data_IF_926820801983
#
_entry.id   IF_926820801983
#
_cell.length_a   1.000
_cell.length_b   1.000
_cell.length_c   1.000
_cell.angle_alpha   90.00
_cell.angle_beta   90.00
_cell.angle_gamma   90.00
#
_symmetry.space_group_name_H-M   'P 1'
#
loop_
_entity.id
_entity.type
_entity.pdbx_description
1 polymer ?
#
# COMPACT_ATOMS: atom_id res chain seq x y z
N UNK A 1 4.56 4.17 3.82
CA UNK A 1 3.77 3.10 4.41
C UNK A 1 3.56 3.88 6.18
N UNK A 2 4.96 3.67 6.92
CA UNK A 2 5.29 4.11 8.54
C UNK A 2 4.71 5.16 8.73
N UNK A 3 4.50 6.70 7.71
CA UNK A 3 4.32 8.22 7.39
C UNK A 3 2.38 7.40 7.93
N UNK A 4 1.79 7.15 6.68
CA UNK A 4 0.53 6.84 6.62
C UNK A 4 0.14 6.02 7.68
N UNK A 5 0.19 4.89 8.65
CA UNK A 5 0.04 4.95 9.82
C UNK A 5 0.41 5.41 10.87
N UNK A 6 1.38 6.58 10.97
CA UNK A 6 1.34 7.54 11.59
C UNK A 6 0.28 8.05 11.76
N UNK A 7 -0.07 8.69 10.32
CA UNK A 7 -1.45 9.59 10.26
C UNK A 7 -2.66 9.13 11.03
N UNK A 8 -2.77 7.13 10.26
CA UNK A 8 -3.69 6.60 10.62
C UNK A 8 -4.08 6.65 12.11
N UNK A 9 -2.96 6.85 13.02
CA UNK A 9 -2.68 7.18 14.93
C UNK A 9 -2.92 8.31 15.12
N UNK A 10 -2.91 9.28 14.91
CA UNK A 10 -2.71 10.67 15.34
C UNK A 10 -3.39 11.71 14.19
N UNK A 11 -3.87 11.61 13.46
CA UNK A 11 -4.41 12.47 12.75
C UNK A 11 -3.58 13.82 12.02
N UNK A 12 -2.32 13.49 12.19
CA UNK A 12 -1.66 14.76 12.11
C UNK A 12 -1.24 14.73 10.45
N UNK A 13 -1.87 15.80 9.94
CA UNK A 13 -1.52 16.03 8.51
C UNK A 13 -0.22 15.84 7.95
N UNK A 14 0.70 16.46 8.32
CA UNK A 14 2.17 16.22 8.46
C UNK A 14 2.76 14.89 8.12
N UNK A 15 2.09 14.26 8.65
CA UNK A 15 2.56 12.65 8.14
C UNK A 15 2.06 12.11 7.21
N UNK A 16 0.69 12.52 6.73
CA UNK A 16 0.32 12.10 5.26
C UNK A 16 0.52 12.84 4.22
N UNK A 17 1.59 14.20 4.28
CA UNK A 17 1.96 15.04 3.59
C UNK A 17 3.66 13.96 3.24
N UNK A 18 4.10 13.78 4.46
CA UNK A 18 5.24 12.74 4.21
C UNK A 18 5.15 11.55 3.56
N UNK A 19 4.27 10.96 3.89
CA UNK A 19 3.94 9.67 2.65
C UNK A 19 3.66 9.89 2.11
N UNK A 20 3.09 11.02 0.87
CA UNK A 20 3.03 11.55 0.03
C UNK A 20 4.26 11.41 -0.85
N UNK A 21 5.14 12.45 -0.22
CA UNK A 21 6.26 12.59 -0.53
C UNK A 21 7.12 11.56 -0.96
N UNK A 22 7.51 10.62 0.07
CA UNK A 22 7.55 9.01 -0.19
C UNK A 22 7.43 8.22 -0.95
N UNK A 23 5.99 8.43 -1.30
CA UNK A 23 5.15 7.77 -2.45
C UNK A 23 5.81 8.19 -3.83
N UNK A 24 5.55 9.54 -3.83
CA UNK A 24 6.53 10.39 -5.18
C UNK A 24 7.43 10.26 -5.73
N UNK A 25 8.56 9.38 -4.47
CA UNK A 25 9.92 9.19 -4.84
C UNK A 25 9.85 7.92 -4.82
N UNK A 26 8.84 6.64 -4.59
CA UNK A 26 9.01 5.79 -5.26
C UNK A 26 8.49 5.56 -6.37
N UNK A 27 7.25 6.77 -7.02
CA UNK A 27 6.99 6.59 -8.35
C UNK A 27 7.75 6.63 -9.03
N UNK A 28 9.27 7.66 -8.64
CA UNK A 28 10.30 7.96 -9.34
C UNK A 28 11.27 6.68 -9.63
N UNK A 29 11.20 6.38 -8.69
CA UNK A 29 12.39 5.02 -8.68
C UNK A 29 12.18 3.87 -9.33
N UNK A 30 10.66 3.47 -8.98
CA UNK A 30 10.23 1.51 -9.75
C UNK A 30 8.59 2.33 -10.71
N UNK A 31 8.45 3.69 -10.93
CA UNK A 31 7.45 3.80 -11.81
C UNK A 31 6.26 3.92 -11.11
N UNK A 32 5.01 3.62 -11.52
CA UNK A 32 3.47 3.49 -11.03
C UNK A 32 3.11 2.55 -10.63
N UNK A 33 3.53 1.33 -9.93
CA UNK A 33 3.26 0.38 -9.65
C UNK A 33 3.61 0.30 -8.06
N UNK A 34 4.54 1.44 -7.56
CA UNK A 34 4.56 1.45 -6.20
C UNK A 34 2.35 1.70 -5.26
N UNK A 35 2.12 2.40 -6.28
CA UNK A 35 0.50 2.98 -6.16
C UNK A 35 0.06 1.49 -5.70
N UNK A 36 0.69 0.47 -6.47
CA UNK A 36 -0.25 -0.79 -5.90
C UNK A 36 0.11 -1.45 -4.81
N UNK A 37 1.27 -1.67 -4.68
CA UNK A 37 1.70 -1.43 -3.04
C UNK A 37 1.61 -1.09 -1.63
N UNK A 38 1.43 0.18 -2.01
CA UNK A 38 0.46 1.15 -0.97
C UNK A 38 -0.48 1.13 -1.36
N UNK A 39 -1.28 1.18 -2.20
CA UNK A 39 -2.49 1.37 -2.30
C UNK A 39 -3.60 0.33 -1.52
N UNK A 40 -3.03 -0.92 -1.87
CA UNK A 40 -3.81 -1.99 -0.77
C UNK A 40 -3.83 -2.04 0.43
N UNK A 41 -2.60 -1.63 1.20
CA UNK A 41 -2.99 -1.78 2.63
C UNK A 41 -3.98 -0.05 3.27
N UNK A 42 -3.87 1.09 2.28
CA UNK A 42 -4.35 2.20 2.53
C UNK A 42 -5.96 1.98 2.22
N UNK A 43 -6.28 0.90 1.23
CA UNK A 43 -7.92 0.98 0.59
C UNK A 43 -8.75 -0.05 1.29
N UNK A 44 -7.55 -1.48 2.33
CA UNK A 44 -7.33 -1.60 3.27
C UNK A 44 -7.83 -1.31 4.66
N UNK A 45 -7.87 -0.05 4.98
CA UNK A 45 -7.62 0.36 6.26
C UNK A 45 -9.15 0.31 6.74
N UNK A 46 -10.05 -0.03 6.42
CA UNK A 46 -11.16 -0.14 7.18
C UNK A 46 -11.81 -1.48 8.19
N UNK A 47 -10.55 -2.83 6.81
CA UNK A 47 -11.01 -3.99 7.59
C UNK A 47 -9.90 -4.02 8.58
N UNK A 48 -8.60 -3.14 8.91
CA UNK A 48 -7.21 -3.21 9.77
C UNK A 48 -7.41 -2.34 10.95
N UNK A 49 -8.18 -1.30 10.95
CA UNK A 49 -8.13 -0.46 12.03
C UNK A 49 -8.28 -0.64 13.43
N UNK A 50 -7.89 -0.08 14.03
CA UNK A 50 -8.51 -0.13 15.35
C UNK A 50 -9.65 0.92 15.59
N UNK A 51 -10.72 0.27 15.39
CA UNK A 51 -12.40 1.35 15.94
C UNK A 51 -12.57 2.20 17.00
N UNK A 52 -11.62 1.78 18.01
CA UNK A 52 -11.34 3.05 19.57
C UNK A 52 -10.28 3.91 18.92
N UNK A 53 -9.30 3.42 18.70
CA UNK A 53 -8.03 4.81 18.88
C UNK A 53 -7.79 5.00 17.30
N UNK A 54 -8.24 4.23 16.52
CA UNK A 54 -7.59 4.87 15.11
C UNK A 54 -8.55 6.24 14.25
N UNK A 55 -8.15 7.01 13.74
CA UNK A 55 -8.95 8.00 12.76
C UNK A 55 -10.14 7.72 11.99
N UNK A 56 -11.16 8.26 11.63
CA UNK A 56 -12.74 7.74 11.39
C UNK A 56 -12.20 7.54 9.91
N UNK A 57 -13.07 6.59 9.03
CA UNK A 57 -12.67 6.16 7.61
C UNK A 57 -12.68 7.07 6.72
N UNK A 58 -13.39 8.59 7.02
CA UNK A 58 -13.47 9.31 6.20
C UNK A 58 -12.55 10.39 6.64
N UNK A 59 -11.75 10.62 7.40
CA UNK A 59 -10.94 11.48 8.06
C UNK A 59 -9.44 10.85 7.15
N UNK A 60 -9.58 9.55 7.23
CA UNK A 60 -8.21 8.53 6.80
C UNK A 60 -8.07 8.59 5.15
N UNK A 61 -8.98 8.55 4.49
CA UNK A 61 -9.12 8.85 3.50
C UNK A 61 -9.11 9.92 2.61
N UNK A 62 -9.42 11.59 3.42
CA UNK A 62 -9.19 12.22 3.22
C UNK A 62 -7.71 12.71 3.46
N UNK A 63 -6.69 11.99 4.27
CA UNK A 63 -5.32 12.46 4.48
C UNK A 63 -4.59 11.53 3.51
N UNK A 64 -5.39 10.24 3.00
CA UNK A 64 -5.01 9.69 1.80
C UNK A 64 -4.43 10.70 0.40
N UNK A 65 -6.13 11.45 0.62
CA UNK A 65 -6.21 12.16 -0.65
C UNK A 65 -4.51 13.24 -0.81
N UNK A 66 -4.31 13.65 0.61
CA UNK A 66 -3.47 14.40 0.73
C UNK A 66 -2.13 14.17 -0.05
N UNK A 67 -2.22 12.78 0.89
CA UNK A 67 -0.24 12.09 0.52
C UNK A 67 -0.43 11.97 -1.28
N UNK A 68 -1.60 11.66 -2.16
CA UNK A 68 -1.81 11.63 -3.26
C UNK A 68 -1.41 12.99 -3.79
N UNK A 69 -1.78 14.22 -3.73
CA UNK A 69 -1.67 15.38 -3.75
C UNK A 69 -0.27 15.72 -3.66
N UNK A 70 0.18 15.36 -2.65
CA UNK A 70 1.79 15.72 -1.95
C UNK A 70 3.06 14.75 -3.10
N UNK A 71 2.60 13.56 -3.33
CA UNK A 71 3.16 13.11 -4.00
C UNK A 71 2.96 13.42 -5.53
N UNK A 72 1.89 14.31 -6.03
CA UNK A 72 2.22 14.94 -7.44
C UNK A 72 3.53 15.86 -7.22
N UNK A 73 4.02 16.14 -6.23
CA UNK A 73 4.88 17.62 -6.45
C UNK A 73 6.51 16.75 -6.88
N UNK A 74 6.95 15.78 -6.20
CA UNK A 74 8.37 14.73 -6.41
C UNK A 74 8.15 14.81 -8.05
N UNK A 75 6.78 13.84 -8.26
CA UNK A 75 6.89 13.68 -9.61
C UNK A 75 6.78 14.70 -10.96
N UNK A 76 6.01 15.56 -10.63
CA UNK A 76 5.84 16.55 -11.64
C UNK A 76 7.45 17.46 -11.56
N UNK A 77 7.62 17.77 -10.75
CA UNK A 77 9.58 18.21 -10.89
C UNK A 77 10.16 17.81 -11.98
N UNK A 78 10.20 16.66 -11.94
CA UNK A 78 10.97 15.84 -13.09
C UNK A 78 10.34 15.29 -14.70
N UNK A 79 8.67 15.38 -14.37
CA UNK A 79 7.91 14.40 -15.31
C UNK A 79 7.41 15.65 -16.03
N UNK A 80 6.85 16.97 -15.63
CA UNK A 80 7.08 17.74 -16.35
C UNK A 80 7.83 19.26 -17.50
N UNK A 81 9.33 19.14 -16.49
CA UNK A 81 10.42 19.31 -17.73
C UNK A 81 10.76 18.35 -18.52
N UNK A 82 10.62 17.26 -18.45
CA UNK A 82 10.88 16.07 -19.57
C UNK A 82 9.69 16.23 -20.82
N UNK A 83 8.09 16.01 -19.99
CA UNK A 83 7.22 15.91 -21.01
C UNK A 83 7.44 17.09 -21.79
N UNK A 84 7.73 18.51 -21.48
CA UNK A 84 7.67 19.65 -22.38
C UNK A 84 8.75 19.31 -23.65
N UNK A 85 9.94 18.52 -23.08
CA UNK A 85 11.51 18.77 -24.04
C UNK A 85 11.28 17.49 -25.04
N UNK A 86 10.48 16.28 -24.75
CA UNK A 86 10.61 15.40 -25.47
C UNK A 86 8.93 15.40 -25.91
N UNK A 87 8.30 16.62 -26.44
CA UNK A 87 6.72 16.63 -27.20
C UNK A 87 5.93 15.60 -26.73
N UNK A 88 6.23 15.51 -25.63
CA UNK A 88 4.93 14.17 -25.29
C UNK A 88 5.24 13.25 -25.36
N UNK A 89 5.93 12.66 -26.53
CA UNK A 89 6.44 11.17 -26.88
C UNK A 89 6.92 10.23 -25.77
N UNK A 90 7.83 10.93 -25.13
CA UNK A 90 8.17 10.03 -23.86
C UNK A 90 7.36 9.31 -22.24
N UNK A 91 6.22 10.08 -22.09
CA UNK A 91 5.59 9.65 -21.16
C UNK A 91 4.15 8.39 -21.63
N UNK A 92 4.33 8.58 -22.86
CA UNK A 92 3.33 7.71 -22.84
C UNK A 92 4.31 6.32 -23.60
N UNK A 93 5.83 6.26 -24.19
CA UNK A 93 6.75 4.91 -23.98
C UNK A 93 6.91 4.68 -22.81
N UNK A 94 6.68 6.04 -21.42
CA UNK A 94 7.22 5.50 -20.19
C UNK A 94 5.66 4.78 -19.44
N UNK A 95 5.09 5.29 -19.66
CA UNK A 95 3.81 4.43 -18.59
C UNK A 95 3.24 3.40 -19.77
N UNK A 96 2.89 3.35 -20.91
CA UNK A 96 2.40 2.84 -21.35
C UNK A 96 3.35 1.19 -21.76
N UNK A 97 4.27 1.61 -22.51
CA UNK A 97 5.52 0.39 -23.64
C UNK A 97 6.08 -0.02 -22.09
N UNK A 98 6.27 0.58 -21.44
CA UNK A 98 7.45 0.52 -20.19
C UNK A 98 6.78 -0.46 -18.88
N UNK A 99 5.62 -0.08 -18.50
CA UNK A 99 4.97 -0.17 -17.21
C UNK A 99 3.81 -1.55 -17.93
N UNK A 100 2.98 -0.77 -18.51
CA UNK A 100 1.66 -1.28 -18.91
C UNK A 100 1.94 -3.32 -19.96
N UNK A 101 2.94 -2.73 -20.89
CA UNK A 101 3.33 -3.82 -21.45
C UNK A 101 3.75 -5.29 -21.19
N UNK A 102 4.45 -4.48 -19.73
CA UNK A 102 5.10 -5.90 -18.87
C UNK A 102 3.80 -6.71 -18.03
N UNK A 103 2.72 -5.95 -17.68
CA UNK A 103 1.95 -6.56 -17.10
C UNK A 103 0.81 -7.13 -18.04
N UNK A 104 0.33 -6.93 -19.15
CA UNK A 104 -0.35 -7.21 -20.37
C UNK A 104 0.60 -8.55 -21.07
N UNK A 105 2.12 -9.00 -21.03
CA UNK A 105 2.78 -10.12 -21.40
C UNK A 105 2.83 -9.73 -22.87
N UNK A 106 2.99 -9.20 -23.30
CA UNK A 106 3.17 -8.24 -24.98
C UNK A 106 4.97 -7.87 -24.78
N UNK A 107 5.72 -7.97 -23.59
CA UNK A 107 6.79 -8.11 -24.14
C UNK A 107 7.51 -9.63 -23.44
N UNK A 108 8.11 -9.92 -24.61
CA UNK A 108 8.73 -11.23 -24.94
C UNK A 108 9.83 -12.02 -23.88
N UNK A 109 9.92 -10.95 -22.43
CA UNK A 109 10.73 -11.39 -21.48
C UNK A 109 10.07 -11.47 -20.29
N UNK A 110 8.63 -11.41 -20.63
CA UNK A 110 6.87 -11.58 -19.45
C UNK A 110 7.52 -12.72 -19.22
N UNK A 111 8.37 -13.10 -17.79
CA UNK A 111 8.44 -14.69 -17.08
C UNK A 111 7.18 -15.44 -16.85
N UNK A 112 6.14 -15.79 -17.57
CA UNK A 112 5.07 -16.13 -16.81
C UNK A 112 4.75 -17.09 -16.17
N UNK A 113 4.88 -16.70 -14.83
CA UNK A 113 5.02 -17.75 -13.45
C UNK A 113 3.39 -17.97 -13.22
N UNK A 114 2.76 -19.60 -12.96
CA UNK A 114 1.51 -19.77 -12.75
C UNK A 114 1.24 -19.27 -11.31
N UNK A 115 -0.28 -18.94 -11.40
CA UNK A 115 -0.61 -18.18 -10.33
C UNK A 115 -0.13 -18.72 -8.77
N UNK A 116 0.04 -20.03 -8.77
CA UNK A 116 0.40 -20.86 -7.27
C UNK A 116 2.00 -20.54 -7.30
N UNK A 117 2.50 -20.01 -8.40
CA UNK A 117 4.12 -19.75 -7.85
C UNK A 117 4.52 -19.38 -6.70
N UNK A 118 4.02 -18.09 -6.24
CA UNK A 118 4.64 -17.50 -5.25
C UNK A 118 3.72 -18.80 -3.81
N UNK A 119 3.13 -19.29 -3.89
CA UNK A 119 2.37 -20.46 -2.45
C UNK A 119 3.64 -21.21 -2.47
N UNK A 120 4.05 -22.03 -4.08
CA UNK A 120 5.07 -22.95 -3.48
C UNK A 120 6.05 -22.60 -2.80
N UNK A 121 6.41 -20.88 -3.37
CA UNK A 121 7.63 -20.19 -2.81
C UNK A 121 7.63 -19.74 -1.55
N UNK A 122 6.58 -19.44 -0.82
CA UNK A 122 6.21 -19.25 0.58
C UNK A 122 7.07 -19.48 1.55
N UNK A 123 7.34 -20.72 1.65
CA UNK A 123 7.60 -21.51 2.85
C UNK A 123 9.73 -20.84 2.77
N UNK A 124 9.94 -21.01 1.48
CA UNK A 124 10.97 -20.59 1.53
C UNK A 124 11.25 -19.04 1.48
N UNK A 125 10.48 -18.35 1.21
CA UNK A 125 10.66 -16.36 1.45
C UNK A 125 9.94 -16.35 2.95
N UNK A 126 9.54 -17.21 3.47
CA UNK A 126 9.83 -17.54 5.37
C UNK A 126 10.17 -17.83 5.58
N UNK A 127 11.86 -17.96 5.46
CA UNK A 127 12.53 -19.22 6.76
C UNK A 127 13.58 -17.70 7.13
N UNK A 128 13.27 -16.86 6.79
CA UNK A 128 13.85 -15.55 7.68
C UNK A 128 12.85 -15.33 8.85
N UNK A 129 11.90 -15.78 8.64
CA UNK A 129 11.10 -15.32 9.91
C UNK A 129 10.29 -16.39 10.53
N UNK A 130 10.77 -17.71 10.56
CA UNK A 130 10.58 -19.25 11.36
C UNK A 130 11.28 -19.24 11.90
N UNK A 131 12.59 -18.11 12.00
CA UNK A 131 13.17 -18.54 13.28
C UNK A 131 13.26 -17.41 14.85
N UNK A 132 12.09 -16.32 13.99
CA UNK A 132 12.13 -15.33 15.05
C UNK A 132 10.66 -15.66 15.60
N UNK A 133 10.64 -16.30 17.21
CA UNK A 133 9.35 -16.33 18.04
C UNK A 133 8.57 -15.59 18.26
N UNK A 134 9.11 -13.95 18.01
CA UNK A 134 8.06 -12.67 18.51
C UNK A 134 7.11 -12.98 17.29
N UNK A 135 7.15 -13.31 16.10
CA UNK A 135 6.68 -12.93 14.73
C UNK A 135 5.39 -14.09 14.84
N UNK A 136 5.82 -14.76 15.53
CA UNK A 136 4.26 -16.08 15.53
C UNK A 136 3.44 -16.00 17.11
N UNK A 137 3.84 -15.09 17.88
CA UNK A 137 3.21 -14.66 19.04
C UNK A 137 2.17 -13.79 19.19
N UNK A 138 0.69 -14.53 17.65
CA UNK A 138 0.55 -14.20 17.38
C UNK A 138 -1.18 -14.09 18.69
N UNK A 139 -1.54 -13.31 19.64
CA UNK A 139 -2.60 -13.67 20.75
C UNK A 139 -3.84 -13.78 19.92
N UNK A 140 -4.20 -14.59 18.93
CA UNK A 140 -5.15 -14.91 17.97
C UNK A 140 -6.55 -15.15 18.86
N UNK A 141 -6.05 -16.31 20.08
CA UNK A 141 -7.31 -16.53 20.33
C UNK A 141 -7.70 -15.53 21.38
N UNK A 142 -6.79 -14.71 21.65
CA UNK A 142 -7.41 -14.01 22.62
C UNK A 142 -8.48 -12.72 22.05
N UNK A 143 -8.40 -12.65 20.71
CA UNK A 143 -9.17 -12.03 20.18
C UNK A 143 -10.23 -12.21 19.54
N UNK A 144 -10.13 -13.65 19.22
CA UNK A 144 -11.19 -14.07 18.70
C UNK A 144 -12.48 -14.52 19.54
N UNK A 145 -12.12 -15.30 21.11
CA UNK A 145 -12.82 -14.82 22.25
C UNK A 145 -13.22 -13.38 22.65
N UNK A 146 -13.07 -12.26 22.09
CA UNK A 146 -13.30 -11.03 23.03
C UNK A 146 -14.29 -10.82 21.17
N UNK A 147 -14.19 -11.72 20.53
CA UNK A 147 -15.29 -10.91 19.52
C UNK A 147 -16.62 -12.14 19.98
N UNK A 148 -17.01 -12.88 19.92
CA UNK A 148 -17.78 -13.60 20.63
C UNK A 148 -18.98 -13.07 21.95
N UNK A 149 -18.05 -13.20 22.37
CA UNK A 149 -18.48 -12.26 23.70
C UNK A 149 -19.02 -11.19 23.80
N UNK A 150 -18.81 -9.87 23.34
CA UNK A 150 -19.27 -9.13 22.05
C UNK A 150 -20.76 -9.19 22.03
N UNK A 151 -20.85 -10.53 21.49
CA UNK A 151 -22.23 -10.71 20.47
C UNK A 151 -23.66 -11.30 21.17
N UNK A 152 -23.31 -11.47 23.12
CA UNK A 152 -23.94 -12.33 23.82
C UNK A 152 -24.91 -11.35 24.93
N UNK A 153 -24.58 -10.28 25.01
CA UNK A 153 -25.36 -9.08 25.94
C UNK A 153 -26.94 -10.15 26.42
N UNK A 154 -27.59 -10.07 25.51
CA UNK A 154 -29.01 -10.33 25.10
C UNK A 154 -29.80 -11.35 25.42
N UNK A 155 -29.38 -12.52 25.23
CA UNK A 155 -29.98 -13.88 25.95
C UNK A 155 -30.18 -14.79 26.94
N UNK A 156 -30.17 -13.51 27.86
CA UNK A 156 -30.49 -13.82 29.39
C UNK A 156 -31.57 -13.02 30.18
N UNK A 157 -32.23 -12.68 29.63
CA UNK A 157 -33.83 -12.12 30.59
C UNK A 157 -34.96 -13.01 30.13
#
# INVERSE_FOLDING_TARGET
>A
LLSMLAFAKNGNHWHAVLAGLFIGLGVLTKGPVVLIHVGAPILLYPFWRDRQAGLATPKFFAGAGLAILAALIPVAIWLVPATIQTKGNFVYDLVWNQSAGRVTGNLHNSHGRPFYFYVVLLPIMLIPWIFIPEVWRLKLGARIRGLIDTKSPDLRA
#
